data_IF_692304890406
#
_entry.id   IF_692304890406
#
_cell.length_a   1.000
_cell.length_b   1.000
_cell.length_c   1.000
_cell.angle_alpha   90.00
_cell.angle_beta   90.00
_cell.angle_gamma   90.00
#
_symmetry.space_group_name_H-M   'P 1'
#
loop_
_entity.id
_entity.type
_entity.pdbx_description
1 polymer ?
#
# COMPACT_ATOMS: atom_id res chain seq x y z
N UNK A 1 17.10 -40.18 47.29
CA UNK A 1 17.68 -40.14 46.46
C UNK A 1 16.54 -39.07 45.63
N UNK A 2 15.46 -39.57 46.15
CA UNK A 2 13.99 -38.49 45.01
C UNK A 2 13.80 -37.23 45.33
N UNK A 3 14.44 -36.41 46.32
CA UNK A 3 14.22 -35.35 46.77
C UNK A 3 15.00 -34.39 46.17
N UNK A 4 16.48 -34.77 45.95
CA UNK A 4 17.38 -33.97 45.08
C UNK A 4 16.98 -33.96 43.35
N UNK A 5 16.47 -34.64 42.99
CA UNK A 5 15.73 -34.87 41.78
C UNK A 5 14.54 -33.73 41.28
N UNK A 6 13.82 -33.54 42.62
CA UNK A 6 13.00 -32.78 42.53
C UNK A 6 13.08 -31.35 42.56
N UNK A 7 14.06 -31.05 43.31
CA UNK A 7 14.40 -29.92 43.50
C UNK A 7 15.05 -28.84 42.00
N UNK A 8 16.02 -30.10 41.49
CA UNK A 8 16.54 -29.87 40.20
C UNK A 8 15.79 -29.20 39.02
N UNK A 9 14.53 -29.96 39.10
CA UNK A 9 13.32 -30.06 38.27
C UNK A 9 12.90 -28.85 38.37
N UNK A 10 12.16 -28.53 39.47
CA UNK A 10 11.76 -26.95 40.00
C UNK A 10 12.51 -26.36 39.19
N UNK A 11 14.10 -26.21 39.57
CA UNK A 11 14.74 -25.27 39.11
C UNK A 11 15.09 -24.94 37.75
N UNK A 12 14.97 -26.35 37.02
CA UNK A 12 14.55 -26.11 35.31
C UNK A 12 13.78 -25.53 34.51
N UNK A 13 12.71 -25.57 35.43
CA UNK A 13 11.19 -24.98 34.78
C UNK A 13 11.21 -23.39 35.29
N UNK A 14 11.68 -23.14 36.49
CA UNK A 14 11.50 -22.09 36.72
C UNK A 14 12.83 -20.88 36.05
N UNK A 15 14.01 -21.85 35.48
CA UNK A 15 14.90 -21.16 34.63
C UNK A 15 14.37 -20.93 33.01
N UNK A 16 13.49 -22.16 32.64
CA UNK A 16 12.81 -22.08 31.58
C UNK A 16 11.63 -21.13 31.19
N UNK A 17 10.89 -20.52 32.14
CA UNK A 17 10.27 -19.77 32.47
C UNK A 17 10.46 -18.48 32.44
N UNK A 18 11.73 -18.25 33.08
CA UNK A 18 11.97 -16.86 33.19
C UNK A 18 12.87 -16.68 31.42
N UNK A 19 13.24 -17.91 30.69
CA UNK A 19 13.85 -17.12 29.30
C UNK A 19 12.54 -17.14 28.43
N UNK A 20 11.23 -17.80 28.77
CA UNK A 20 10.36 -17.35 27.81
C UNK A 20 9.71 -15.95 28.20
N UNK A 21 9.74 -15.68 29.24
CA UNK A 21 9.14 -14.10 29.84
C UNK A 21 10.17 -13.00 29.01
N UNK A 22 11.63 -13.76 29.25
CA UNK A 22 12.18 -12.94 28.64
C UNK A 22 12.57 -12.65 27.35
N UNK A 23 12.34 -13.16 26.44
CA UNK A 23 12.31 -13.46 25.27
C UNK A 23 10.84 -12.58 24.72
N UNK A 24 9.77 -13.08 25.05
CA UNK A 24 8.23 -12.57 25.00
C UNK A 24 9.13 -10.88 25.68
N UNK A 25 9.82 -10.67 26.51
CA UNK A 25 9.73 -9.20 26.74
C UNK A 25 10.19 -8.31 25.97
N UNK A 26 11.43 -9.04 25.68
CA UNK A 26 12.34 -8.66 24.60
C UNK A 26 11.88 -8.26 23.16
N UNK A 27 11.02 -9.32 22.60
CA UNK A 27 10.53 -9.23 21.38
C UNK A 27 8.81 -8.31 21.29
N UNK A 28 7.88 -8.44 22.72
CA UNK A 28 7.17 -7.51 22.71
C UNK A 28 7.52 -5.85 23.00
N UNK A 29 8.88 -5.41 23.03
CA UNK A 29 9.39 -4.34 23.15
C UNK A 29 8.72 -3.55 21.75
N UNK A 30 7.74 -2.75 22.05
CA UNK A 30 6.95 -1.65 20.41
C UNK A 30 8.36 -1.25 19.54
N UNK A 31 9.75 -1.38 19.72
CA UNK A 31 10.21 -0.35 18.87
C UNK A 31 10.82 -0.98 17.45
N UNK A 32 9.57 -2.12 16.93
CA UNK A 32 9.16 -2.50 15.59
C UNK A 32 8.24 -1.67 15.05
N UNK A 33 7.08 -1.51 15.93
CA UNK A 33 5.77 -1.20 15.92
C UNK A 33 5.90 0.32 15.27
N UNK A 34 5.65 0.79 14.33
CA UNK A 34 5.71 2.01 13.68
C UNK A 34 6.53 3.47 14.33
N UNK A 35 7.19 3.78 13.69
CA UNK A 35 8.33 5.45 13.69
C UNK A 35 6.95 6.30 13.98
N UNK A 36 6.65 6.34 15.29
CA UNK A 36 6.40 7.62 16.05
C UNK A 36 7.21 8.79 16.22
N UNK A 37 6.80 10.19 15.43
CA UNK A 37 7.58 11.31 15.56
C UNK A 37 7.88 11.65 16.71
N UNK A 38 8.64 12.00 17.21
CA UNK A 38 9.38 12.36 19.02
C UNK A 38 8.97 13.66 18.69
N UNK A 39 7.64 14.26 19.22
CA UNK A 39 7.87 15.09 19.76
C UNK A 39 8.36 14.78 21.49
N UNK A 40 9.07 15.73 21.37
CA UNK A 40 10.28 16.00 22.86
C UNK A 40 9.33 16.61 23.50
N UNK A 41 8.41 15.79 24.50
CA UNK A 41 7.73 17.14 25.95
C UNK A 41 8.13 17.38 26.95
N UNK A 42 9.87 17.63 27.05
CA UNK A 42 10.45 17.41 28.30
C UNK A 42 11.25 18.31 28.13
N UNK A 43 11.42 19.40 27.01
CA UNK A 43 11.92 20.78 27.25
C UNK A 43 11.05 21.67 27.44
N UNK A 44 11.19 21.96 28.73
CA UNK A 44 10.14 23.25 29.66
C UNK A 44 10.50 24.21 29.07
N UNK A 45 11.12 24.28 27.66
CA UNK A 45 11.12 26.25 27.37
C UNK A 45 10.79 25.76 25.91
N UNK A 46 9.42 25.09 25.47
CA UNK A 46 8.47 25.22 24.44
C UNK A 46 7.28 26.05 24.82
N UNK A 47 7.62 27.63 24.07
CA UNK A 47 6.17 28.62 24.74
C UNK A 47 5.33 27.97 23.43
N UNK A 48 3.79 28.56 23.82
CA UNK A 48 3.14 28.30 23.48
C UNK A 48 3.08 29.08 22.36
N UNK A 49 3.07 30.37 21.68
CA UNK A 49 3.42 30.60 20.78
C UNK A 49 4.35 30.00 19.39
N UNK A 50 5.55 29.29 19.95
CA UNK A 50 6.22 28.60 18.86
C UNK A 50 5.37 27.24 18.25
N UNK A 51 4.47 26.70 19.41
CA UNK A 51 3.61 25.45 18.72
C UNK A 51 2.60 25.96 17.95
N UNK A 52 2.04 27.40 17.99
CA UNK A 52 1.15 28.02 17.17
C UNK A 52 2.03 28.58 15.90
N UNK A 53 2.76 28.94 15.93
CA UNK A 53 4.19 29.19 14.97
C UNK A 53 4.28 28.10 13.87
N UNK A 54 4.63 26.79 14.48
CA UNK A 54 4.84 25.30 13.74
C UNK A 54 3.48 24.30 13.17
N UNK A 55 2.14 24.85 14.24
CA UNK A 55 1.31 24.51 13.49
C UNK A 55 0.58 25.48 12.37
N UNK A 56 0.66 26.42 12.73
CA UNK A 56 0.04 27.66 11.45
C UNK A 56 1.51 27.35 10.38
N UNK A 57 2.59 27.56 10.38
CA UNK A 57 3.28 27.06 9.21
C UNK A 57 3.45 25.70 8.56
N UNK A 58 2.82 24.88 9.21
CA UNK A 58 2.38 22.71 8.89
C UNK A 58 0.87 23.17 8.30
N UNK A 59 -0.17 23.94 8.54
CA UNK A 59 -1.29 24.18 8.24
C UNK A 59 -1.21 25.15 6.52
N UNK A 60 0.27 25.90 6.79
CA UNK A 60 0.53 26.79 5.32
C UNK A 60 1.55 26.06 4.50
N UNK A 61 1.68 24.54 4.77
CA UNK A 61 2.58 23.66 3.98
C UNK A 61 1.79 22.80 3.36
N UNK A 62 0.82 21.93 3.60
CA UNK A 62 -0.18 21.26 3.05
C UNK A 62 -0.92 21.58 1.99
N UNK A 63 0.08 22.25 0.74
CA UNK A 63 -0.26 23.37 -0.26
C UNK A 63 -1.96 22.30 -0.81
N UNK A 64 -3.18 23.18 -0.75
CA UNK A 64 -4.30 22.19 -1.79
C UNK A 64 -3.45 22.63 -2.68
N UNK A 65 -4.12 21.11 -3.57
CA UNK A 65 -4.10 20.58 -5.28
C UNK A 65 -5.57 21.33 -5.50
N UNK A 66 -5.89 22.55 -6.28
CA UNK A 66 -7.01 22.67 -6.84
C UNK A 66 -7.49 21.79 -8.08
N UNK A 67 -8.73 21.25 -7.17
CA UNK A 67 -9.54 20.38 -8.01
C UNK A 67 -9.19 19.02 -7.76
N UNK A 68 -8.52 18.52 -6.31
CA UNK A 68 -8.12 17.22 -5.39
C UNK A 68 -8.39 17.82 -4.08
N UNK A 69 -9.31 16.82 -3.52
CA UNK A 69 -9.24 17.01 -1.65
C UNK A 69 -8.96 16.38 -1.23
N UNK A 70 -7.69 15.94 -1.85
CA UNK A 70 -6.23 15.18 -1.82
C UNK A 70 -5.13 16.36 -1.04
N UNK A 71 -4.50 16.22 0.05
CA UNK A 71 -3.11 17.17 -0.05
C UNK A 71 -1.76 16.94 -0.91
N UNK A 72 -0.99 17.40 -1.18
CA UNK A 72 0.10 17.51 -1.80
C UNK A 72 1.04 16.29 -1.14
N UNK A 73 1.78 16.02 -1.86
CA UNK A 73 2.60 14.94 -1.11
C UNK A 73 3.87 15.43 -1.86
N UNK A 74 4.89 16.13 -1.17
CA UNK A 74 6.36 16.18 -1.52
C UNK A 74 7.22 15.45 -1.16
N UNK A 75 7.08 14.48 -0.50
CA UNK A 75 7.98 13.30 -0.47
C UNK A 75 8.32 12.84 -1.71
N UNK A 76 8.70 13.10 -2.27
CA UNK A 76 9.58 11.54 -3.47
C UNK A 76 9.25 10.46 -3.18
N UNK A 77 10.07 10.00 -2.44
CA UNK A 77 10.34 8.57 -2.16
C UNK A 77 9.76 7.98 -1.76
N UNK A 78 8.56 8.46 -0.57
CA UNK A 78 7.34 7.55 0.17
C UNK A 78 6.11 7.83 -1.18
N UNK A 79 5.97 9.19 -2.21
CA UNK A 79 4.85 8.76 -3.44
C UNK A 79 5.52 7.99 -4.13
N UNK A 80 6.62 7.43 -4.47
CA UNK A 80 7.42 6.18 -5.40
C UNK A 80 6.45 4.86 -4.59
N UNK A 81 6.73 5.19 -3.08
CA UNK A 81 6.79 3.93 -3.04
C UNK A 81 4.75 3.47 -2.37
N UNK A 82 4.26 4.54 -2.48
CA UNK A 82 2.82 4.59 -2.16
C UNK A 82 2.63 4.25 -4.01
N UNK A 83 2.80 4.63 -4.85
CA UNK A 83 2.41 4.41 -6.17
C UNK A 83 2.80 2.95 -6.59
N UNK A 84 4.24 2.47 -6.27
CA UNK A 84 4.11 0.72 -6.43
C UNK A 84 2.85 0.02 -5.55
N UNK A 85 2.89 0.33 -4.14
CA UNK A 85 1.88 -0.70 -3.64
C UNK A 85 0.83 -0.52 -4.17
N UNK A 86 0.06 0.85 -4.59
CA UNK A 86 -1.03 1.00 -5.18
C UNK A 86 -1.78 0.56 -6.92
N UNK A 87 -0.20 0.50 -7.32
CA UNK A 87 -0.38 0.09 -8.83
C UNK A 87 -0.74 -1.84 -8.57
N UNK A 88 0.47 -2.01 -7.53
CA UNK A 88 -0.17 -3.40 -7.04
C UNK A 88 -1.25 -3.70 -6.84
N UNK A 89 -1.66 -3.49 -5.78
CA UNK A 89 -3.21 -3.80 -5.43
C UNK A 89 -4.07 -3.56 -6.82
N UNK A 90 -3.91 -2.51 -7.42
CA UNK A 90 -4.71 -2.01 -8.23
C UNK A 90 -5.04 -3.38 -9.46
N UNK A 91 -3.51 -3.53 -9.90
CA UNK A 91 -3.46 -4.44 -10.81
C UNK A 91 -4.04 -5.93 -10.71
N UNK A 92 -3.95 -6.14 -9.70
CA UNK A 92 -4.20 -7.69 -8.95
C UNK A 92 -5.76 -7.60 -8.90
N UNK A 93 -6.33 -6.28 -8.42
CA UNK A 93 -7.93 -6.47 -8.49
C UNK A 93 -8.33 -6.66 -9.45
N UNK A 94 -8.07 -5.78 -10.60
CA UNK A 94 -8.65 -6.06 -12.10
C UNK A 94 -8.45 -7.57 -12.97
N UNK A 95 -7.05 -7.99 -12.51
CA UNK A 95 -6.76 -9.58 -12.62
C UNK A 95 -7.63 -10.83 -11.95
N UNK A 96 -8.53 -9.86 -10.89
CA UNK A 96 -9.74 -11.00 -10.61
C UNK A 96 -10.87 -10.48 -10.27
N UNK A 97 -11.07 -9.82 -11.84
CA UNK A 97 -12.28 -8.99 -11.74
C UNK A 97 -13.12 -10.28 -12.13
N UNK A 98 -14.58 -10.73 -12.20
CA UNK A 98 -15.23 -11.61 -12.94
C UNK A 98 -14.86 -12.24 -14.49
N UNK A 99 -14.73 -13.11 -15.31
CA UNK A 99 -14.82 -12.85 -16.66
C UNK A 99 -15.66 -12.61 -17.30
N UNK A 100 -17.21 -13.11 -16.54
CA UNK A 100 -18.72 -12.92 -17.05
C UNK A 100 -19.49 -11.90 -16.03
N UNK A 101 -18.95 -10.64 -15.89
CA UNK A 101 -19.73 -10.15 -14.49
C UNK A 101 -21.22 -9.87 -14.91
N UNK A 102 -21.93 -9.74 -13.59
CA UNK A 102 -23.43 -9.49 -13.34
C UNK A 102 -23.55 -7.70 -13.68
N UNK A 103 -24.24 -6.77 -14.04
CA UNK A 103 -24.61 -5.10 -14.13
C UNK A 103 -23.69 -4.52 -12.76
N UNK A 104 -24.57 -5.30 -11.76
CA UNK A 104 -23.55 -4.91 -10.40
C UNK A 104 -22.75 -4.60 -9.67
N UNK A 105 -21.63 -5.90 -10.31
CA UNK A 105 -20.49 -5.60 -10.50
C UNK A 105 -19.81 -5.04 -11.22
N UNK A 106 -20.56 -4.63 -12.11
CA UNK A 106 -19.54 -3.42 -13.48
C UNK A 106 -19.93 -1.94 -12.98
N UNK A 107 -21.09 -1.97 -12.12
CA UNK A 107 -21.06 -0.75 -11.59
C UNK A 107 -20.15 -0.68 -10.42
N UNK A 108 -20.29 -1.57 -9.18
CA UNK A 108 -19.38 -1.27 -8.61
C UNK A 108 -18.06 -1.18 -8.86
N UNK A 109 -17.63 -1.48 -10.25
CA UNK A 109 -15.88 -1.75 -10.28
C UNK A 109 -16.14 0.06 -10.79
N UNK A 110 -17.15 0.42 -11.96
CA UNK A 110 -16.88 2.09 -12.09
C UNK A 110 -17.20 2.57 -10.83
N UNK A 111 -17.77 2.69 -10.07
CA UNK A 111 -17.74 3.32 -8.38
C UNK A 111 -16.72 3.47 -8.42
N UNK A 112 -15.61 2.28 -7.53
CA UNK A 112 -14.90 2.34 -6.69
C UNK A 112 -13.38 2.77 -7.74
N UNK A 113 -13.40 3.21 -9.20
CA UNK A 113 -12.40 3.02 -9.81
C UNK A 113 -12.47 4.72 -9.44
N UNK A 114 -13.43 5.43 -9.83
CA UNK A 114 -13.86 6.48 -9.05
C UNK A 114 -13.25 6.93 -7.99
N UNK A 115 -13.91 6.53 -6.90
CA UNK A 115 -13.49 6.75 -5.45
C UNK A 115 -11.88 6.59 -5.47
N UNK A 116 -11.49 5.47 -5.83
CA UNK A 116 -9.92 5.31 -6.37
C UNK A 116 -8.95 6.61 -6.47
N UNK A 117 -9.55 6.83 -7.42
CA UNK A 117 -9.04 8.43 -7.96
C UNK A 117 -9.17 9.35 -6.89
N UNK A 118 -10.39 10.07 -6.73
CA UNK A 118 -10.67 10.64 -5.82
C UNK A 118 -10.01 10.86 -4.88
N UNK A 119 -10.22 9.41 -4.08
CA UNK A 119 -9.08 9.32 -2.88
C UNK A 119 -7.66 9.08 -2.34
N UNK A 120 -7.26 9.03 -4.19
CA UNK A 120 -5.36 8.47 -3.66
C UNK A 120 -4.59 9.84 -3.12
N UNK A 121 -4.25 9.39 -1.84
CA UNK A 121 -3.45 10.19 -1.24
C UNK A 121 -2.45 10.89 -1.57
N UNK A 122 -2.09 11.33 -3.09
CA UNK A 122 -1.68 12.73 -3.26
C UNK A 122 -2.22 13.29 -4.34
N UNK A 123 -2.36 14.73 -3.79
CA UNK A 123 -3.23 15.83 -4.49
C UNK A 123 -3.01 15.80 -5.86
N UNK A 124 -1.91 15.99 -6.40
CA UNK A 124 -1.35 16.34 -7.82
C UNK A 124 -1.92 14.95 -8.58
N UNK A 125 -1.64 14.01 -7.86
CA UNK A 125 -1.50 12.36 -8.48
C UNK A 125 -3.26 12.21 -8.55
N UNK A 126 -3.84 12.69 -7.73
CA UNK A 126 -5.60 12.29 -8.16
C UNK A 126 -6.30 13.04 -8.61
N UNK A 127 -5.99 14.15 -8.87
CA UNK A 127 -6.30 15.20 -10.01
C UNK A 127 -5.92 14.86 -11.13
N UNK A 128 -4.51 14.70 -11.79
CA UNK A 128 -4.35 13.86 -12.70
C UNK A 128 -5.02 12.87 -13.23
N UNK A 129 -5.39 11.74 -12.21
CA UNK A 129 -5.54 10.44 -12.25
C UNK A 129 -7.29 10.71 -12.87
N UNK A 130 -7.84 11.61 -12.13
CA UNK A 130 -9.54 12.14 -12.17
C UNK A 130 -9.73 12.51 -13.54
N UNK A 131 -9.08 13.08 -14.18
CA UNK A 131 -8.95 13.52 -15.23
C UNK A 131 -8.45 12.34 -16.38
N UNK A 132 -7.87 11.55 -16.11
CA UNK A 132 -7.34 10.50 -16.95
C UNK A 132 -8.31 9.37 -16.77
N UNK A 133 -8.98 9.13 -16.15
CA UNK A 133 -10.09 8.11 -16.21
C UNK A 133 -11.56 8.66 -16.81
N UNK A 134 -11.41 9.74 -16.73
CA UNK A 134 -13.24 10.51 -17.13
C UNK A 134 -12.52 10.62 -18.61
N UNK A 135 -11.55 10.73 -19.20
CA UNK A 135 -11.21 10.74 -20.57
C UNK A 135 -11.28 9.56 -21.46
N UNK A 136 -11.02 8.55 -20.68
CA UNK A 136 -10.65 6.88 -21.19
C UNK A 136 -11.63 6.16 -19.50
N UNK A 137 -12.69 6.25 -19.17
CA UNK A 137 -13.33 5.40 -18.85
C UNK A 137 -12.99 3.98 -18.42
N UNK A 138 -13.36 2.75 -17.12
CA UNK A 138 -13.20 2.18 -17.15
C UNK A 138 -13.77 0.64 -18.12
N UNK A 139 -12.82 0.27 -18.91
CA UNK A 139 -13.48 -1.30 -19.18
C UNK A 139 -14.47 -2.48 -18.29
N UNK A 140 -15.62 -2.35 -18.23
CA UNK A 140 -15.59 -2.99 -17.09
C UNK A 140 -16.94 -4.36 -17.67
N UNK A 141 -16.85 -4.43 -19.13
CA UNK A 141 -16.85 -5.88 -19.83
C UNK A 141 -16.85 -7.15 -18.91
N UNK A 142 -15.16 -7.32 -18.85
CA UNK A 142 -14.28 -8.62 -18.43
C UNK A 142 -13.44 -8.32 -17.87
N UNK A 143 -12.69 -9.16 -16.93
CA UNK A 143 -11.44 -9.32 -16.34
C UNK A 143 -10.37 -8.66 -16.96
N UNK A 144 -10.16 -9.66 -18.50
CA UNK A 144 -9.47 -9.03 -19.64
C UNK A 144 -9.53 -7.75 -20.32
N UNK A 145 -10.90 -7.11 -20.09
CA UNK A 145 -11.21 -5.69 -20.79
C UNK A 145 -10.91 -4.74 -19.33
N UNK A 146 -11.07 -4.65 -18.21
CA UNK A 146 -10.78 -4.38 -17.34
C UNK A 146 -9.41 -4.28 -17.15
N UNK A 147 -8.56 -5.32 -17.23
CA UNK A 147 -7.18 -5.40 -17.16
C UNK A 147 -6.42 -4.59 -17.93
N UNK A 148 -6.63 -4.94 -19.16
CA UNK A 148 -6.06 -4.11 -20.48
C UNK A 148 -6.18 -2.52 -19.62
N UNK A 149 -7.47 -1.92 -19.96
CA UNK A 149 -7.77 -1.21 -19.84
C UNK A 149 -6.87 -0.40 -18.35
N UNK A 150 -6.64 -0.78 -17.12
CA UNK A 150 -5.79 -0.57 -16.33
C UNK A 150 -4.41 -0.64 -16.67
N UNK A 151 -3.98 -1.35 -17.56
CA UNK A 151 -2.31 -1.41 -17.86
C UNK A 151 -2.46 0.45 -18.55
N UNK A 152 -3.49 0.31 -19.44
CA UNK A 152 -3.78 1.36 -20.88
C UNK A 152 -3.45 2.82 -19.42
N UNK A 153 -3.99 2.75 -18.45
CA UNK A 153 -4.26 3.91 -17.78
C UNK A 153 -3.03 4.06 -17.19
N UNK A 154 -1.67 3.16 -16.67
CA UNK A 154 -0.74 3.22 -16.22
C UNK A 154 -0.37 3.45 -16.98
N UNK A 155 -0.10 3.22 -18.65
CA UNK A 155 0.89 3.81 -19.51
C UNK A 155 0.54 5.39 -19.62
N UNK A 156 -0.43 5.48 -19.30
CA UNK A 156 -0.90 6.91 -19.85
C UNK A 156 -0.26 8.03 -18.89
N UNK A 157 0.18 7.36 -17.38
CA UNK A 157 0.32 7.71 -16.58
C UNK A 157 2.00 7.49 -17.03
N UNK A 158 2.80 6.37 -16.91
CA UNK A 158 4.54 6.83 -17.25
C UNK A 158 4.34 7.58 -18.18
N UNK A 159 4.03 7.81 -19.09
CA UNK A 159 3.79 8.93 -20.65
C UNK A 159 3.72 9.97 -19.68
N UNK A 160 3.21 10.09 -18.97
CA UNK A 160 2.94 11.50 -18.34
C UNK A 160 4.50 11.86 -17.49
N UNK A 161 4.58 10.94 -17.01
CA UNK A 161 5.93 11.03 -15.88
C UNK A 161 7.42 10.97 -16.83
N UNK A 162 6.99 10.55 -18.66
CA UNK A 162 8.00 10.32 -19.05
C UNK A 162 8.91 9.04 -18.79
N UNK A 163 8.26 8.20 -18.64
CA UNK A 163 8.68 6.46 -18.54
C UNK A 163 8.48 5.63 -19.30
N UNK A 164 9.63 4.59 -19.62
CA UNK A 164 9.28 3.78 -20.53
C UNK A 164 7.43 3.14 -20.87
N UNK A 165 7.01 2.74 -21.75
CA UNK A 165 5.68 2.16 -22.30
C UNK A 165 5.80 0.53 -21.40
N UNK A 166 4.93 0.25 -20.73
CA UNK A 166 4.60 -1.26 -20.18
C UNK A 166 4.19 -2.51 -21.33
N UNK A 167 4.52 -3.26 -21.90
CA UNK A 167 3.79 -4.50 -22.45
C UNK A 167 2.70 -5.04 -22.19
N UNK A 168 1.41 -4.87 -22.46
CA UNK A 168 0.20 -5.31 -21.70
C UNK A 168 0.30 -6.47 -22.38
N UNK A 169 0.95 -7.22 -23.21
CA UNK A 169 0.48 -8.51 -23.68
C UNK A 169 0.43 -9.74 -22.81
N UNK A 170 0.75 -9.56 -21.40
CA UNK A 170 0.91 -10.66 -20.29
C UNK A 170 0.32 -10.49 -19.08
N UNK A 171 -0.39 -9.06 -19.50
CA UNK A 171 -0.87 -8.50 -18.00
C UNK A 171 -1.37 -9.08 -16.93
N UNK A 172 -2.51 -10.56 -17.45
CA UNK A 172 -3.15 -11.07 -16.57
C UNK A 172 -2.03 -12.11 -16.03
N UNK A 173 -1.11 -12.50 -16.28
CA UNK A 173 -0.56 -13.31 -15.73
C UNK A 173 0.75 -12.53 -15.01
N UNK A 174 1.08 -11.39 -15.49
CA UNK A 174 1.83 -10.63 -14.72
C UNK A 174 1.92 -9.71 -12.82
N UNK A 175 0.05 -10.25 -12.72
CA UNK A 175 -0.60 -9.93 -11.88
C UNK A 175 -1.46 -10.86 -11.30
N UNK A 176 -0.80 -12.19 -11.27
CA UNK A 176 -1.67 -13.15 -10.53
C UNK A 176 -1.63 -12.94 -9.19
N UNK A 177 -2.78 -13.58 -8.25
CA UNK A 177 -3.13 -13.12 -7.34
C UNK A 177 -2.51 -14.22 -6.53
N UNK A 178 -1.65 -15.10 -6.76
CA UNK A 178 -1.32 -16.48 -5.84
C UNK A 178 -2.73 -17.05 -5.48
N UNK A 179 -3.98 -17.26 -5.61
CA UNK A 179 -4.84 -17.54 -4.64
C UNK A 179 -5.25 -19.05 -5.20
N UNK A 180 -4.23 -19.42 -6.13
CA UNK A 180 -4.27 -21.25 -6.60
C UNK A 180 -5.88 -21.62 -7.26
N UNK A 181 -5.91 -21.35 -8.59
CA UNK A 181 -6.90 -21.60 -9.39
C UNK A 181 -6.79 -23.24 -10.02
N UNK A 182 -5.16 -23.91 -9.66
CA UNK A 182 -4.96 -25.11 -9.50
C UNK A 182 -4.00 -25.55 -9.11
N UNK A 183 -4.42 -26.64 -7.94
CA UNK A 183 -3.41 -27.32 -7.07
C UNK A 183 -2.16 -27.64 -7.75
N UNK A 184 -2.36 -28.13 -9.25
CA UNK A 184 -0.96 -28.76 -10.07
C UNK A 184 -0.14 -27.43 -10.36
N UNK A 185 -0.27 -26.32 -10.08
CA UNK A 185 0.76 -25.31 -10.99
C UNK A 185 0.90 -24.19 -10.22
N UNK A 186 0.57 -24.01 -8.33
CA UNK A 186 0.80 -22.91 -7.69
C UNK A 186 2.34 -22.38 -7.97
N UNK A 187 2.50 -21.29 -8.87
CA UNK A 187 3.85 -20.80 -9.69
C UNK A 187 4.00 -19.47 -8.39
N UNK A 188 5.10 -20.18 -7.23
CA UNK A 188 4.84 -18.90 -5.81
C UNK A 188 5.67 -18.11 -6.15
N UNK A 189 6.14 -17.56 -7.33
CA UNK A 189 6.97 -16.55 -7.49
C UNK A 189 6.28 -15.35 -8.58
N UNK A 190 5.05 -15.48 -9.04
CA UNK A 190 4.43 -14.56 -9.70
C UNK A 190 3.89 -13.29 -9.39
N UNK A 191 3.55 -12.80 -8.09
CA UNK A 191 3.50 -11.39 -7.74
C UNK A 191 4.90 -10.98 -7.44
N UNK A 192 5.20 -10.33 -9.18
CA UNK A 192 6.33 -9.45 -9.45
C UNK A 192 6.49 -8.43 -8.54
N UNK A 193 6.94 -7.77 -7.45
CA UNK A 193 7.05 -6.38 -6.99
C UNK A 193 7.96 -5.92 -7.83
N UNK A 194 9.00 -6.99 -8.44
CA UNK A 194 10.17 -6.69 -9.45
C UNK A 194 9.50 -6.21 -10.91
N UNK A 195 8.64 -6.20 -11.33
CA UNK A 195 8.12 -5.25 -12.35
C UNK A 195 7.74 -3.79 -12.17
N UNK A 196 6.24 -3.72 -11.15
CA UNK A 196 6.23 -2.87 -10.44
C UNK A 196 7.77 -1.85 -10.11
N UNK A 197 9.35 -2.41 -9.73
CA UNK A 197 10.28 -1.98 -9.50
C UNK A 197 10.78 -1.38 -10.82
N UNK A 198 10.40 -1.56 -11.58
CA UNK A 198 10.56 -1.18 -13.26
C UNK A 198 9.75 0.09 -13.90
N UNK A 199 8.78 0.06 -13.32
CA UNK A 199 7.27 1.01 -13.67
C UNK A 199 7.40 2.21 -12.73
N UNK A 200 7.96 2.33 -11.24
CA UNK A 200 7.89 3.28 -10.68
C UNK A 200 6.99 3.90 -10.48
N UNK A 201 5.89 3.85 -9.37
CA UNK A 201 4.58 4.71 -9.46
C UNK A 201 4.67 6.13 -9.81
#
# INVERSE_FOLDING_TARGET
MRFLNYRNGVFVRILAIAILVSIWVFFSKPELSYIKPTIDINNKDVKEEDIKLSAEEKKAELKRVDGSIMPSMPDLEAKQELGRASWKYFHTLLARFPDTPTDEERDKLSVFINLFAELYPCGECSYHLQKMIKKYPVQTSSRTSASLWGCHIHNVVNKHLKKPEYDCSTILEDYDCGCGDDEKNIKLNKVSINKEEKQLG
#
